data_IF_192715135464
#
_entry.id   IF_192715135464
#
_cell.length_a   1.000
_cell.length_b   1.000
_cell.length_c   1.000
_cell.angle_alpha   90.00
_cell.angle_beta   90.00
_cell.angle_gamma   90.00
#
_symmetry.space_group_name_H-M   'P 1'
#
loop_
_entity.id
_entity.type
_entity.pdbx_description
1 polymer ?
#
# COMPACT_ATOMS: atom_id res chain seq x y z
N UNK A 1 2.97 0.74 17.70
CA UNK A 1 2.45 -1.06 17.56
C UNK A 1 1.39 -0.74 16.24
N UNK A 2 0.80 -1.73 15.35
CA UNK A 2 0.39 -1.90 14.54
C UNK A 2 -1.31 -2.08 15.03
N UNK A 3 -2.58 -1.95 14.63
CA UNK A 3 -3.56 -2.55 14.59
C UNK A 3 -4.44 -2.70 13.69
N UNK A 4 -5.16 -3.58 13.78
CA UNK A 4 -6.46 -3.63 12.56
C UNK A 4 -7.30 -1.94 12.46
N UNK A 5 -7.63 -1.47 13.31
CA UNK A 5 -8.12 -0.17 13.33
C UNK A 5 -7.27 0.79 12.74
N UNK A 6 -5.92 0.71 12.90
CA UNK A 6 -4.90 1.90 12.34
C UNK A 6 -4.93 1.43 11.26
N UNK A 7 -4.76 -0.05 10.72
CA UNK A 7 -4.59 -0.53 9.24
C UNK A 7 -5.90 0.31 8.73
N UNK A 8 -7.35 -0.27 8.98
CA UNK A 8 -8.12 0.56 8.21
C UNK A 8 -7.74 2.05 8.11
N UNK A 9 -7.81 2.88 8.97
CA UNK A 9 -7.19 4.26 9.06
C UNK A 9 -6.51 4.68 8.16
N UNK A 10 -5.42 3.50 7.91
CA UNK A 10 -4.20 3.98 6.97
C UNK A 10 -5.04 3.51 5.53
N UNK A 11 -5.79 2.89 5.84
CA UNK A 11 -6.89 2.19 3.98
C UNK A 11 -7.99 2.83 3.55
N UNK A 12 -8.21 4.18 4.96
CA UNK A 12 -9.30 4.83 4.51
C UNK A 12 -8.68 5.97 3.99
N UNK A 13 -7.43 6.85 4.51
CA UNK A 13 -6.84 7.46 4.18
C UNK A 13 -6.03 7.67 2.41
N UNK A 14 -5.52 6.60 2.40
CA UNK A 14 -4.66 6.05 0.82
C UNK A 14 -6.33 6.18 0.00
N UNK A 15 -7.37 6.00 0.57
CA UNK A 15 -8.66 5.59 -0.84
C UNK A 15 -8.73 7.20 -0.90
N UNK A 16 -8.61 8.40 -0.21
CA UNK A 16 -9.08 9.81 -0.15
C UNK A 16 -8.00 10.42 -1.65
N UNK A 17 -7.17 9.46 -2.06
CA UNK A 17 -6.29 9.62 -2.71
C UNK A 17 -6.35 8.73 -4.21
N UNK A 18 -7.25 8.11 -3.99
CA UNK A 18 -7.68 6.72 -5.45
C UNK A 18 -6.66 6.04 -4.91
N UNK A 19 -5.87 5.59 -3.99
CA UNK A 19 -5.07 4.53 -4.26
C UNK A 19 -6.13 3.30 -3.10
N UNK A 20 -6.63 2.41 -3.69
CA UNK A 20 -6.85 1.45 -3.67
C UNK A 20 -5.80 0.00 -2.93
N UNK A 21 -6.55 -0.59 -1.57
CA UNK A 21 -5.53 -1.23 -0.90
C UNK A 21 -6.76 -2.69 -0.53
N UNK A 22 -6.40 -3.62 -0.68
CA UNK A 22 -7.27 -4.59 -0.05
C UNK A 22 -6.06 -5.21 0.97
N UNK A 23 -6.95 -5.92 1.63
CA UNK A 23 -6.54 -6.31 2.92
C UNK A 23 -7.42 -7.70 3.42
N UNK A 24 -6.71 -8.76 3.93
CA UNK A 24 -7.09 -9.66 4.51
C UNK A 24 -6.93 -9.64 5.99
N UNK A 25 -7.46 -9.43 6.84
CA UNK A 25 -7.04 -8.80 8.59
C UNK A 25 -6.24 -7.77 8.32
N UNK A 26 -4.96 -8.33 8.83
CA UNK A 26 -3.78 -7.89 8.80
C UNK A 26 -2.60 -8.00 7.69
N UNK A 27 -2.61 -8.67 6.54
CA UNK A 27 -2.30 -9.22 5.66
C UNK A 27 -2.65 -7.96 4.57
N UNK A 28 -2.15 -7.00 3.76
CA UNK A 28 -2.24 -6.23 2.85
C UNK A 28 -1.92 -6.86 1.35
N UNK A 29 -3.03 -7.40 0.83
CA UNK A 29 -3.30 -8.81 -0.78
C UNK A 29 -2.71 -7.50 -1.80
N UNK A 30 -3.49 -6.62 -1.65
CA UNK A 30 -3.03 -5.90 -3.20
C UNK A 30 -3.00 -4.42 -2.39
N UNK A 31 -2.20 -3.71 -3.91
CA UNK A 31 -1.94 -2.29 -3.50
C UNK A 31 -2.20 -1.69 -5.13
N UNK A 32 -3.88 -1.10 -5.56
CA UNK A 32 -3.88 -1.14 -6.94
C UNK A 32 -4.15 -2.04 -7.74
N UNK A 33 -3.54 -2.02 -9.02
CA UNK A 33 -3.35 -3.33 -9.34
C UNK A 33 -2.63 -4.07 -9.34
N UNK A 34 -1.45 -3.77 -8.15
CA UNK A 34 -0.48 -5.39 -7.84
C UNK A 34 -0.58 -5.97 -6.73
N UNK A 35 -0.90 -6.66 -6.64
CA UNK A 35 -0.59 -8.06 -5.92
C UNK A 35 0.74 -7.96 -4.85
N UNK A 36 0.32 -7.94 -3.66
CA UNK A 36 1.33 -7.71 -2.79
C UNK A 36 1.18 -8.78 -1.59
N UNK A 37 2.09 -9.16 -0.50
CA UNK A 37 2.15 -9.58 0.30
C UNK A 37 2.99 -9.55 1.39
N UNK A 38 2.17 -8.20 2.02
CA UNK A 38 2.44 -7.23 3.12
C UNK A 38 1.56 -7.89 4.67
N UNK A 39 2.51 -8.47 5.68
CA UNK A 39 2.10 -8.68 7.43
C UNK A 39 1.97 -7.46 7.90
N UNK A 40 0.80 -6.95 8.26
CA UNK A 40 0.72 -5.48 8.62
C UNK A 40 1.50 -5.21 10.08
N UNK A 41 1.44 -6.62 10.48
CA UNK A 41 2.03 -6.96 12.18
C UNK A 41 3.70 -6.63 12.69
N UNK A 42 4.00 -6.73 11.10
CA UNK A 42 5.43 -6.75 10.88
C UNK A 42 6.03 -5.40 10.82
N UNK A 43 5.25 -4.34 10.67
CA UNK A 43 5.83 -2.87 10.80
C UNK A 43 5.21 -1.73 11.90
N UNK A 44 5.75 -0.87 11.91
CA UNK A 44 5.38 0.66 12.34
C UNK A 44 4.33 1.06 11.36
N UNK A 45 3.80 1.74 11.92
CA UNK A 45 2.89 2.64 11.18
C UNK A 45 3.42 3.37 9.88
N UNK A 46 4.74 3.89 10.44
CA UNK A 46 4.98 4.85 9.13
C UNK A 46 5.88 4.28 8.31
N UNK A 47 6.18 2.85 8.62
CA UNK A 47 7.38 2.20 8.26
C UNK A 47 6.33 1.23 6.93
N UNK A 48 5.14 1.34 7.76
CA UNK A 48 3.66 0.50 6.68
C UNK A 48 3.52 1.37 5.35
N UNK A 49 3.45 2.78 6.26
CA UNK A 49 3.06 4.20 5.03
C UNK A 49 4.09 3.50 3.79
N UNK A 50 5.17 4.17 4.49
CA UNK A 50 6.40 4.19 3.54
C UNK A 50 7.02 3.15 2.41
N UNK A 51 6.46 1.81 3.00
CA UNK A 51 6.19 0.90 1.92
C UNK A 51 5.16 0.76 1.26
N UNK A 52 4.06 1.36 1.54
CA UNK A 52 2.56 1.49 0.19
C UNK A 52 3.33 2.73 -0.33
N UNK A 53 3.80 3.62 -0.02
CA UNK A 53 4.51 4.82 -1.06
C UNK A 53 5.16 3.99 -1.89
N UNK A 54 6.85 3.78 -1.59
CA UNK A 54 7.63 3.15 -2.49
C UNK A 54 6.68 2.15 -3.41
N UNK A 55 5.54 1.08 -3.43
CA UNK A 55 5.17 -0.09 -4.30
C UNK A 55 4.64 1.30 -5.45
N UNK A 56 3.54 1.66 -4.79
CA UNK A 56 3.04 2.97 -5.91
C UNK A 56 4.37 3.80 -6.58
N UNK A 57 5.25 4.09 -5.86
CA UNK A 57 6.31 4.97 -7.12
C UNK A 57 6.71 3.98 -7.86
N UNK A 58 7.55 2.61 -7.63
CA UNK A 58 8.05 1.79 -8.28
C UNK A 58 6.98 1.66 -9.33
N UNK A 59 5.57 1.26 -9.40
CA UNK A 59 4.58 0.96 -10.07
C UNK A 59 4.61 2.44 -11.17
N UNK A 60 4.25 3.74 -10.73
CA UNK A 60 4.17 4.78 -11.68
C UNK A 60 5.75 4.80 -12.18
N UNK A 61 6.94 4.71 -11.92
CA UNK A 61 8.27 4.73 -12.57
C UNK A 61 7.94 4.17 -13.89
N UNK A 62 7.48 2.36 -13.32
CA UNK A 62 7.42 1.35 -14.62
C UNK A 62 6.35 1.63 -15.92
N UNK A 63 5.69 2.46 -15.66
CA UNK A 63 4.32 2.58 -16.44
C UNK A 63 5.09 3.98 -17.76
N UNK A 64 5.48 5.27 -16.47
CA UNK A 64 6.29 6.28 -17.00
C UNK A 64 7.34 5.66 -18.33
N UNK A 65 7.99 5.14 -17.48
CA UNK A 65 9.13 4.27 -18.53
C UNK A 65 8.71 4.00 -19.65
N UNK A 66 7.39 3.15 -19.23
CA UNK A 66 7.30 2.63 -20.79
C UNK A 66 6.32 3.00 -21.75
N UNK A 67 5.82 4.13 -21.27
CA UNK A 67 5.72 5.25 -22.04
C UNK A 67 6.09 5.92 -22.83
N UNK A 68 7.60 6.49 -22.10
CA UNK A 68 8.78 6.98 -22.86
C UNK A 68 9.77 6.61 -23.69
N UNK A 69 9.13 5.00 -24.36
CA UNK A 69 10.03 4.50 -25.41
C UNK A 69 9.22 4.58 -26.38
#
# INVERSE_FOLDING_TARGET
MMTAAKLQDIVTIFKQYNIQIETNEMLITKINQREVEFDANSYMVEQLIQLITRVLADEINKQVWGLLK
#
